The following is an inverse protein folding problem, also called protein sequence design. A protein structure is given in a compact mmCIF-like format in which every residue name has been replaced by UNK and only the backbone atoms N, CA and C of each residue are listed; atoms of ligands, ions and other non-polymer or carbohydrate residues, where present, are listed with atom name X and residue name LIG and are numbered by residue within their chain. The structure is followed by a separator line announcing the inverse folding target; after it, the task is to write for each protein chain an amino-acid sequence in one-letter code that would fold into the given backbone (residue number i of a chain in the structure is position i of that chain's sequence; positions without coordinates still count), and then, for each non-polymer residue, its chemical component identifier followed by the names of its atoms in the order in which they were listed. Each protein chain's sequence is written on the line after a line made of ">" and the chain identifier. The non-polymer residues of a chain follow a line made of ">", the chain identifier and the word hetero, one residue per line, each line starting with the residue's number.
data_IF_628585582380
#
_entry.id   IF_628585582380
#
_cell.length_a   1.000
_cell.length_b   1.000
_cell.length_c   1.000
_cell.angle_alpha   90.00
_cell.angle_beta   90.00
_cell.angle_gamma   90.00
#
_symmetry.space_group_name_H-M   'P 1'
#
loop_
_entity.id
_entity.type
_entity.pdbx_description
1 polymer ?
#
# COMPACT_ATOMS: atom_id res chain seq x y z
N UNK A 1 6.87 -20.32 -37.28
CA UNK A 1 6.50 -20.90 -35.84
C UNK A 1 7.69 -20.91 -35.02
N UNK A 2 7.55 -19.82 -33.99
CA UNK A 2 8.74 -19.69 -33.35
C UNK A 2 8.51 -20.19 -32.02
N UNK A 3 9.33 -21.50 -31.27
CA UNK A 3 9.25 -22.27 -30.52
C UNK A 3 9.58 -21.68 -29.27
N UNK A 4 8.97 -21.32 -28.17
CA UNK A 4 9.62 -21.18 -26.67
C UNK A 4 10.28 -22.70 -26.39
N UNK A 5 11.59 -22.31 -25.56
CA UNK A 5 11.97 -23.55 -24.97
C UNK A 5 11.18 -23.46 -23.65
N UNK A 6 10.58 -24.59 -23.70
CA UNK A 6 10.30 -25.38 -22.16
C UNK A 6 10.89 -25.74 -21.38
N UNK A 7 11.05 -24.62 -20.50
CA UNK A 7 12.50 -24.74 -19.13
C UNK A 7 11.77 -26.54 -19.06
N UNK A 8 13.05 -27.35 -18.66
CA UNK A 8 12.98 -28.18 -18.56
C UNK A 8 13.60 -28.95 -17.20
N UNK A 9 13.01 -28.13 -15.91
CA UNK A 9 13.30 -28.28 -14.72
C UNK A 9 12.47 -27.83 -13.95
N UNK A 10 11.72 -28.59 -12.89
CA UNK A 10 11.17 -28.52 -11.70
C UNK A 10 11.23 -27.00 -11.20
N UNK A 11 9.72 -26.00 -11.09
CA UNK A 11 10.01 -24.65 -11.02
C UNK A 11 10.56 -24.55 -9.33
N UNK A 12 10.82 -23.54 -9.04
CA UNK A 12 11.75 -22.96 -7.51
C UNK A 12 11.13 -22.08 -7.24
N UNK A 13 10.68 -22.09 -5.37
CA UNK A 13 9.46 -20.71 -4.94
C UNK A 13 11.22 -20.06 -4.10
N UNK A 14 11.41 -18.99 -3.70
CA UNK A 14 11.85 -18.52 -2.38
C UNK A 14 10.43 -18.08 -1.92
N UNK A 15 10.97 -18.17 -0.36
CA UNK A 15 10.26 -17.45 0.94
C UNK A 15 10.97 -16.74 1.38
N UNK A 16 10.25 -15.35 1.51
CA UNK A 16 11.00 -14.32 2.51
C UNK A 16 10.22 -14.41 3.47
N UNK A 17 10.61 -15.22 4.35
CA UNK A 17 10.30 -14.73 5.80
C UNK A 17 10.51 -13.98 7.02
N UNK A 18 9.67 -13.12 7.63
CA UNK A 18 9.89 -12.49 8.88
C UNK A 18 9.82 -13.50 10.22
N UNK A 19 10.82 -14.35 10.69
CA UNK A 19 11.20 -14.75 11.45
C UNK A 19 9.92 -14.72 12.67
N UNK A 20 9.70 -13.25 13.03
CA UNK A 20 9.42 -12.45 14.11
C UNK A 20 7.69 -12.85 14.40
N UNK A 21 6.53 -12.99 13.56
CA UNK A 21 5.48 -13.19 13.21
C UNK A 21 5.21 -14.69 13.32
N UNK A 22 6.11 -15.12 13.62
CA UNK A 22 5.91 -16.64 13.80
C UNK A 22 6.05 -17.75 15.07
N UNK A 23 5.27 -18.14 15.81
CA UNK A 23 5.93 -18.97 17.00
C UNK A 23 6.27 -20.44 16.78
N UNK A 24 5.62 -20.97 15.38
CA UNK A 24 6.65 -22.25 15.22
C UNK A 24 6.89 -22.20 13.99
N UNK A 25 7.44 -21.27 13.02
CA UNK A 25 8.31 -20.96 12.02
C UNK A 25 8.77 -22.77 11.50
N UNK A 26 9.51 -23.67 12.21
CA UNK A 26 9.39 -25.16 11.34
C UNK A 26 8.28 -25.77 11.26
N UNK A 27 6.77 -25.43 11.38
CA UNK A 27 5.17 -26.53 10.91
C UNK A 27 5.04 -25.39 9.57
N UNK A 28 5.65 -24.36 9.47
CA UNK A 28 5.25 -23.44 8.10
C UNK A 28 6.52 -23.78 7.07
N UNK A 29 7.54 -24.12 7.88
CA UNK A 29 8.28 -24.64 6.77
C UNK A 29 8.40 -25.92 5.99
N UNK A 30 7.66 -26.93 6.74
CA UNK A 30 7.07 -28.30 6.78
C UNK A 30 5.49 -28.08 5.86
N UNK A 31 4.24 -27.18 5.90
CA UNK A 31 3.18 -27.26 5.26
C UNK A 31 3.93 -26.81 3.80
N UNK A 32 4.77 -25.33 3.57
CA UNK A 32 5.33 -24.65 2.45
C UNK A 32 5.73 -26.21 1.42
N UNK A 33 7.06 -27.21 2.39
CA UNK A 33 7.75 -27.95 1.89
C UNK A 33 7.00 -29.12 1.44
N UNK A 34 5.63 -29.39 1.74
CA UNK A 34 4.50 -30.27 1.45
C UNK A 34 3.88 -29.76 -0.18
N UNK A 35 3.12 -28.28 0.44
CA UNK A 35 2.54 -27.96 -0.93
C UNK A 35 3.86 -27.63 -2.21
N UNK A 36 4.91 -27.42 -2.09
CA UNK A 36 5.99 -27.63 -2.95
C UNK A 36 6.25 -28.73 -3.85
N UNK A 37 6.16 -29.84 -2.95
CA UNK A 37 6.44 -31.23 -3.78
C UNK A 37 4.87 -31.78 -4.31
N UNK A 38 3.79 -31.48 -3.58
CA UNK A 38 2.61 -31.49 -3.83
C UNK A 38 2.23 -30.99 -5.35
N UNK A 39 2.53 -29.92 -5.74
CA UNK A 39 2.25 -29.49 -6.65
C UNK A 39 3.53 -29.57 -7.93
N UNK A 40 4.37 -30.49 -7.18
CA UNK A 40 5.52 -30.16 -8.32
C UNK A 40 6.72 -29.13 -8.61
N UNK A 41 6.70 -28.61 -7.93
CA UNK A 41 7.74 -27.60 -7.70
C UNK A 41 8.96 -28.02 -6.64
N UNK A 42 10.28 -27.54 -6.65
CA UNK A 42 11.34 -28.28 -5.80
C UNK A 42 10.94 -27.49 -4.57
N UNK A 43 12.33 -27.80 -3.88
CA UNK A 43 12.66 -27.54 -2.20
C UNK A 43 12.41 -25.81 -2.32
N UNK A 44 11.87 -25.05 -1.64
CA UNK A 44 11.59 -23.68 -1.60
C UNK A 44 12.86 -23.48 -0.81
N UNK A 45 13.45 -22.16 -1.90
CA UNK A 45 14.68 -21.20 -1.24
C UNK A 45 14.20 -20.63 0.15
N UNK A 46 14.44 -20.54 1.27
CA UNK A 46 14.06 -19.83 2.28
C UNK A 46 14.86 -18.60 2.84
N UNK A 47 14.66 -17.67 3.33
CA UNK A 47 15.33 -16.55 3.33
C UNK A 47 15.07 -15.69 4.73
N UNK A 48 15.36 -15.76 5.53
CA UNK A 48 15.10 -14.73 6.62
C UNK A 48 15.22 -13.58 6.68
N UNK A 49 14.03 -12.33 6.45
CA UNK A 49 14.32 -11.01 7.09
C UNK A 49 14.94 -10.90 8.53
N UNK A 50 15.86 -9.51 8.66
CA UNK A 50 16.63 -8.83 9.24
C UNK A 50 15.42 -7.45 9.86
N UNK A 51 15.62 -6.89 11.24
CA UNK A 51 15.07 -5.88 11.22
C UNK A 51 16.04 -4.63 10.84
N UNK A 52 17.09 -4.55 10.30
CA UNK A 52 18.02 -4.07 9.14
C UNK A 52 17.70 -4.25 7.86
N UNK A 53 17.36 -5.32 7.44
CA UNK A 53 16.84 -5.88 5.89
C UNK A 53 14.92 -6.33 5.99
N UNK A 54 14.53 -5.35 5.58
CA UNK A 54 12.91 -6.23 5.82
C UNK A 54 12.73 -7.20 4.39
N UNK A 55 13.52 -7.04 3.78
CA UNK A 55 13.17 -8.27 2.46
C UNK A 55 13.92 -8.20 1.52
N UNK A 56 14.74 -6.68 0.98
CA UNK A 56 15.54 -6.34 0.05
C UNK A 56 16.73 -7.39 -0.60
N UNK A 57 17.37 -7.17 0.15
CA UNK A 57 18.90 -8.60 0.55
C UNK A 57 18.27 -9.91 0.12
N UNK A 58 16.87 -9.82 0.49
CA UNK A 58 16.71 -11.42 0.44
C UNK A 58 15.55 -11.59 -0.81
N UNK A 59 15.00 -10.56 -1.43
CA UNK A 59 14.75 -11.08 -2.90
C UNK A 59 15.36 -10.48 -3.76
N UNK A 60 16.83 -10.13 -3.86
CA UNK A 60 17.98 -10.11 -4.59
C UNK A 60 18.43 -11.32 -4.46
N UNK A 61 18.73 -12.06 -3.58
CA UNK A 61 19.44 -13.27 -3.40
C UNK A 61 18.48 -14.37 -4.35
N UNK A 62 17.28 -14.52 -3.81
CA UNK A 62 16.21 -15.28 -4.55
C UNK A 62 16.00 -14.78 -5.88
N UNK A 63 16.51 -13.57 -6.33
CA UNK A 63 16.38 -13.41 -8.06
C UNK A 63 17.55 -14.06 -8.92
N UNK A 64 18.78 -13.61 -8.24
CA UNK A 64 20.07 -14.34 -8.30
C UNK A 64 20.43 -15.69 -8.24
N UNK A 65 19.34 -16.71 -7.64
CA UNK A 65 19.35 -18.10 -8.03
C UNK A 65 18.32 -18.32 -8.34
N UNK A 66 17.73 -17.73 -9.42
CA UNK A 66 16.92 -17.56 -10.70
C UNK A 66 15.93 -18.63 -10.20
N UNK A 67 14.86 -18.14 -9.06
CA UNK A 67 13.41 -18.76 -9.04
C UNK A 67 12.43 -18.22 -9.85
N UNK A 68 11.50 -19.11 -9.48
CA UNK A 68 10.46 -18.64 -10.66
C UNK A 68 9.29 -18.47 -9.57
N UNK A 69 9.26 -17.74 -8.55
CA UNK A 69 8.10 -17.01 -7.82
C UNK A 69 8.67 -17.05 -6.28
N UNK A 70 8.43 -15.40 -5.98
CA UNK A 70 9.14 -15.25 -4.94
C UNK A 70 7.81 -15.08 -3.88
N UNK A 71 7.91 -15.41 -2.68
CA UNK A 71 6.45 -15.39 -1.62
C UNK A 71 6.96 -14.69 -0.47
N UNK A 72 6.72 -13.11 -0.36
CA UNK A 72 6.38 -12.56 1.02
C UNK A 72 5.78 -13.46 1.84
N UNK A 73 6.34 -14.22 3.25
CA UNK A 73 5.86 -14.60 4.30
C UNK A 73 5.83 -13.57 5.41
N UNK A 74 4.85 -12.78 5.58
CA UNK A 74 4.81 -11.81 6.64
C UNK A 74 3.92 -10.73 6.78
N UNK A 75 3.87 -9.29 7.26
CA UNK A 75 2.99 -8.38 6.89
C UNK A 75 3.23 -7.76 6.14
N UNK A 76 2.23 -6.45 5.76
CA UNK A 76 2.28 -5.70 4.41
C UNK A 76 3.64 -4.57 4.42
N UNK A 77 4.76 -4.36 5.48
CA UNK A 77 6.21 -3.93 5.05
C UNK A 77 7.04 -5.23 4.41
N UNK A 78 6.65 -6.67 5.07
CA UNK A 78 7.54 -7.27 4.22
C UNK A 78 6.95 -7.38 2.62
N UNK A 79 5.49 -7.57 2.45
CA UNK A 79 5.03 -7.30 1.16
C UNK A 79 5.52 -6.37 0.30
N UNK A 80 5.69 -4.70 0.86
CA UNK A 80 6.03 -4.41 0.03
C UNK A 80 7.82 -3.89 -0.30
N UNK A 81 8.44 -4.13 0.75
CA UNK A 81 9.53 -4.41 0.29
C UNK A 81 9.93 -5.19 -0.53
N UNK A 82 9.50 -6.69 -0.75
CA UNK A 82 9.34 -7.93 -1.95
C UNK A 82 9.24 -7.04 -3.26
N UNK A 83 7.83 -6.57 -3.19
CA UNK A 83 7.33 -5.69 -4.36
C UNK A 83 7.81 -4.79 -4.91
N UNK A 84 8.80 -4.39 -3.93
CA UNK A 84 9.42 -2.80 -4.84
C UNK A 84 10.53 -3.78 -5.51
N UNK A 85 11.27 -4.67 -4.90
CA UNK A 85 12.24 -4.89 -5.68
C UNK A 85 11.91 -5.93 -7.07
N UNK A 86 10.62 -6.50 -6.80
CA UNK A 86 10.20 -7.18 -7.97
C UNK A 86 9.73 -6.51 -9.13
N UNK A 87 9.17 -5.12 -8.49
CA UNK A 87 8.32 -4.20 -10.05
C UNK A 87 9.30 -3.70 -10.73
N UNK A 88 8.82 -4.05 -11.52
CA UNK A 88 9.88 -4.08 -13.87
C UNK A 88 10.29 -5.30 -14.14
N UNK A 89 10.27 -6.33 -13.12
CA UNK A 89 10.52 -7.75 -13.52
C UNK A 89 9.56 -8.61 -14.10
N UNK A 90 9.58 -9.81 -14.13
CA UNK A 90 8.66 -11.03 -14.88
C UNK A 90 8.68 -11.73 -13.79
N UNK A 91 9.42 -12.19 -12.40
CA UNK A 91 9.17 -12.94 -11.58
C UNK A 91 7.91 -12.73 -10.60
N UNK A 92 6.81 -13.83 -10.55
CA UNK A 92 5.83 -13.47 -10.30
C UNK A 92 5.86 -13.35 -8.19
N UNK A 93 5.04 -12.81 -7.84
CA UNK A 93 5.04 -12.60 -6.31
C UNK A 93 3.97 -13.20 -5.89
N UNK A 94 3.93 -14.33 -5.15
CA UNK A 94 3.35 -15.18 -4.32
C UNK A 94 2.51 -14.81 -2.81
N UNK A 95 1.49 -13.96 -2.52
CA UNK A 95 1.37 -13.11 -1.47
C UNK A 95 1.40 -14.21 -0.34
N UNK A 96 1.72 -14.61 0.67
CA UNK A 96 1.27 -15.35 1.53
C UNK A 96 1.38 -14.75 3.02
N UNK A 97 0.01 -14.61 3.82
CA UNK A 97 -0.09 -13.95 5.17
C UNK A 97 0.31 -14.16 5.99
N UNK A 98 0.70 -13.33 6.58
CA UNK A 98 1.94 -13.13 8.21
C UNK A 98 1.81 -12.27 9.00
N UNK A 99 0.96 -10.71 8.27
CA UNK A 99 0.21 -10.21 9.27
C UNK A 99 -0.80 -9.88 9.64
N UNK A 100 -1.13 -8.49 10.18
CA UNK A 100 -2.66 -8.55 10.70
C UNK A 100 -3.31 -7.68 9.24
N UNK A 101 -3.18 -7.09 8.93
CA UNK A 101 -3.29 -6.20 7.61
C UNK A 101 -3.59 -7.12 6.30
N UNK A 102 -2.48 -7.64 5.72
CA UNK A 102 -2.66 -8.34 4.78
C UNK A 102 -3.04 -7.31 3.67
N UNK A 103 -3.11 -6.33 3.65
CA UNK A 103 -3.93 -5.21 2.92
C UNK A 103 -4.07 -5.60 1.55
N UNK A 104 -2.83 -6.06 0.51
CA UNK A 104 -2.69 -6.06 -0.56
C UNK A 104 -3.33 -7.01 -1.07
N UNK A 105 -2.86 -8.36 -0.25
CA UNK A 105 -3.83 -9.77 -0.31
C UNK A 105 -5.44 -9.99 -0.76
N UNK A 106 -5.64 -9.23 0.55
CA UNK A 106 -7.09 -8.51 0.83
C UNK A 106 -7.85 -7.69 -0.86
N UNK A 107 -7.24 -6.65 -1.07
CA UNK A 107 -7.31 -5.89 -2.24
C UNK A 107 -7.66 -7.05 -3.57
N UNK A 108 -6.71 -7.69 -3.34
CA UNK A 108 -6.63 -9.06 -4.27
C UNK A 108 -7.71 -10.27 -4.08
N UNK A 109 -8.34 -10.23 -3.52
CA UNK A 109 -9.10 -10.74 -3.11
C UNK A 109 -8.86 -12.37 -2.45
N UNK A 110 -7.78 -12.12 -1.70
CA UNK A 110 -7.15 -13.61 -1.29
C UNK A 110 -7.27 -14.32 -0.34
N UNK A 111 -7.47 -15.43 0.26
CA UNK A 111 -8.07 -15.98 1.64
C UNK A 111 -7.11 -15.61 2.54
N UNK A 112 -7.17 -14.64 2.90
CA UNK A 112 -6.02 -14.52 4.11
C UNK A 112 -6.54 -14.70 4.91
N UNK A 113 -7.06 -15.70 5.66
CA UNK A 113 -7.30 -16.36 7.04
C UNK A 113 -6.98 -17.34 6.65
N UNK A 114 -6.37 -18.23 5.78
CA UNK A 114 -5.57 -19.34 5.05
C UNK A 114 -4.54 -19.65 4.05
N UNK A 115 -3.18 -19.25 5.03
CA UNK A 115 -2.13 -19.45 4.52
C UNK A 115 -1.87 -20.63 3.68
N UNK A 116 -2.69 -21.88 3.64
CA UNK A 116 -2.54 -23.05 2.90
C UNK A 116 -3.11 -22.43 1.65
N UNK A 117 -4.62 -22.27 1.77
CA UNK A 117 -4.94 -21.51 0.81
C UNK A 117 -4.50 -20.33 -0.13
N UNK A 118 -3.79 -19.47 0.57
CA UNK A 118 -2.97 -18.64 -0.14
C UNK A 118 -1.62 -19.31 -0.80
N UNK A 119 -1.17 -20.47 -0.07
CA UNK A 119 0.09 -20.85 -0.46
C UNK A 119 -0.29 -21.82 -1.53
N UNK A 120 -1.45 -22.49 -1.89
CA UNK A 120 -2.02 -23.10 -3.27
C UNK A 120 -2.19 -21.71 -4.46
N UNK A 121 -2.85 -20.95 -4.03
CA UNK A 121 -2.67 -19.76 -5.29
C UNK A 121 -1.66 -19.43 -5.88
N UNK A 122 -0.67 -19.89 -4.35
CA UNK A 122 0.56 -18.95 -5.20
C UNK A 122 1.51 -19.80 -5.93
N UNK A 123 1.37 -21.50 -5.95
CA UNK A 123 2.08 -21.99 -6.47
C UNK A 123 1.74 -22.47 -8.08
N UNK A 124 0.08 -22.40 -8.02
CA UNK A 124 -0.72 -22.72 -9.04
C UNK A 124 -1.45 -21.89 -9.60
N UNK A 125 -1.83 -20.83 -9.02
CA UNK A 125 -2.77 -19.45 -9.49
C UNK A 125 -1.80 -19.12 -10.88
N UNK A 126 -2.65 -17.86 -11.57
CA UNK A 126 -2.41 -16.89 -12.69
C UNK A 126 -1.55 -16.33 -12.18
N UNK A 127 -0.54 -15.54 -13.21
CA UNK A 127 0.07 -14.43 -13.38
C UNK A 127 -0.84 -13.30 -14.01
N UNK A 128 -0.87 -12.34 -12.89
CA UNK A 128 -1.55 -10.55 -13.50
C UNK A 128 -0.62 -9.42 -13.13
N UNK A 129 -0.47 -8.94 -13.82
CA UNK A 129 -0.08 -7.38 -13.69
C UNK A 129 -0.57 -6.47 -12.69
N UNK A 130 -0.26 -5.71 -11.78
CA UNK A 130 -0.87 -4.76 -10.91
C UNK A 130 -0.02 -3.63 -11.41
N UNK A 131 -0.37 -2.56 -10.72
CA UNK A 131 0.82 -1.57 -11.04
C UNK A 131 0.81 -1.46 -9.64
N UNK A 132 2.38 -0.49 -9.47
CA UNK A 132 2.70 -0.18 -7.87
C UNK A 132 2.67 1.76 -8.51
N UNK A 133 2.80 1.83 -7.34
CA UNK A 133 3.52 3.75 -7.20
C UNK A 133 4.50 4.21 -6.31
N UNK A 134 5.38 4.95 -7.04
CA UNK A 134 6.54 5.56 -7.15
C UNK A 134 6.14 6.59 -6.02
N UNK A 135 6.51 6.87 -5.32
CA UNK A 135 6.51 7.91 -4.22
C UNK A 135 8.04 8.80 -4.27
N UNK A 136 7.96 10.44 -4.69
CA UNK A 136 9.10 11.36 -4.79
C UNK A 136 8.73 12.25 -3.40
N UNK A 137 9.66 12.02 -2.43
CA UNK A 137 9.76 13.02 -1.46
C UNK A 137 10.65 13.79 -0.88
N UNK A 138 10.02 15.20 -0.89
CA UNK A 138 11.15 16.13 -0.23
C UNK A 138 10.97 16.75 0.83
N UNK A 139 11.72 16.63 2.03
CA UNK A 139 12.10 17.21 3.68
C UNK A 139 12.74 18.43 3.22
N UNK A 140 12.10 19.43 3.72
CA UNK A 140 12.94 20.52 4.51
C UNK A 140 14.12 20.44 4.77
N UNK A 141 15.15 21.08 4.99
CA UNK A 141 16.34 21.04 5.53
C UNK A 141 15.96 21.84 6.97
N UNK A 142 16.97 21.96 8.09
CA UNK A 142 16.53 22.34 8.85
C UNK A 142 16.27 24.13 8.90
N UNK A 143 17.18 24.67 7.95
CA UNK A 143 17.18 26.12 7.93
C UNK A 143 16.42 26.47 7.21
N UNK A 144 15.73 25.71 6.28
CA UNK A 144 14.13 26.11 5.46
C UNK A 144 13.00 25.61 6.60
N UNK A 145 13.41 24.57 7.70
CA UNK A 145 12.36 24.52 8.36
C UNK A 145 12.61 25.83 9.28
N UNK A 146 13.24 26.67 9.85
CA UNK A 146 13.81 27.61 10.52
C UNK A 146 13.17 28.85 9.43
N UNK A 147 13.49 29.02 8.36
CA UNK A 147 12.83 30.17 8.34
C UNK A 147 11.31 30.27 7.40
N UNK A 148 10.62 28.68 7.45
CA UNK A 148 9.53 29.02 7.50
C UNK A 148 8.84 28.75 8.59
N UNK A 149 9.08 28.30 9.52
CA UNK A 149 8.73 28.83 11.10
C UNK A 149 8.47 30.07 11.21
N UNK A 150 9.72 30.87 10.98
CA UNK A 150 9.99 32.10 11.21
C UNK A 150 9.07 33.49 9.74
N UNK A 151 8.97 32.86 8.78
CA UNK A 151 7.40 33.80 8.36
C UNK A 151 6.84 33.21 7.95
N UNK A 152 5.84 34.58 8.28
CA UNK A 152 4.48 34.80 8.37
C UNK A 152 3.26 34.62 6.83
N UNK A 153 4.07 33.96 5.87
CA UNK A 153 3.52 34.09 4.45
C UNK A 153 3.79 32.45 4.21
N UNK A 154 2.42 32.08 3.88
CA UNK A 154 1.96 30.78 3.19
C UNK A 154 2.61 30.18 1.92
N UNK A 155 3.31 29.37 2.26
CA UNK A 155 4.12 28.84 1.08
C UNK A 155 3.40 27.99 0.12
N UNK A 156 2.35 27.56 0.14
CA UNK A 156 1.48 27.19 -0.84
C UNK A 156 1.07 28.40 -1.43
N UNK A 157 1.45 29.53 -1.43
CA UNK A 157 0.66 30.33 -2.27
C UNK A 157 1.62 31.28 -3.36
N UNK A 158 3.14 30.65 -2.99
CA UNK A 158 4.10 31.04 -4.48
C UNK A 158 5.04 29.66 -4.71
N UNK A 159 4.62 29.01 -4.25
CA UNK A 159 5.13 27.36 -4.77
C UNK A 159 4.81 27.32 -5.83
N UNK A 160 6.04 27.18 -6.80
CA UNK A 160 4.98 26.82 -8.08
C UNK A 160 5.75 25.26 -7.70
N UNK A 161 4.75 24.05 -8.08
CA UNK A 161 4.31 23.13 -8.00
C UNK A 161 5.46 21.66 -8.73
N UNK A 162 5.86 22.55 -9.83
CA UNK A 162 7.08 21.67 -10.99
C UNK A 162 8.07 21.60 -10.11
N UNK A 163 8.30 23.23 -9.72
CA UNK A 163 9.98 23.47 -8.97
C UNK A 163 9.73 22.24 -7.53
N UNK A 164 9.13 22.81 -6.52
CA UNK A 164 9.44 21.92 -5.37
C UNK A 164 9.31 20.32 -5.56
N UNK A 165 9.03 19.40 -6.55
CA UNK A 165 9.58 18.39 -6.46
C UNK A 165 10.46 18.28 -7.64
N UNK A 166 10.50 18.99 -9.02
CA UNK A 166 11.69 18.64 -9.70
C UNK A 166 13.00 19.85 -9.82
N UNK A 167 13.03 20.49 -8.97
CA UNK A 167 14.32 21.74 -8.92
C UNK A 167 15.33 20.76 -8.06
N UNK A 168 16.07 19.73 -8.91
CA UNK A 168 17.73 19.33 -8.77
C UNK A 168 18.62 19.59 -8.28
N UNK A 169 18.44 20.94 -7.82
CA UNK A 169 19.74 21.70 -7.51
C UNK A 169 19.62 22.94 -6.28
N UNK A 170 18.39 22.18 -5.52
CA UNK A 170 18.17 22.64 -4.15
C UNK A 170 18.94 21.69 -3.21
N UNK A 171 20.02 21.86 -1.97
CA UNK A 171 20.20 21.02 -0.88
C UNK A 171 19.14 20.43 -0.70
N UNK A 172 17.95 19.91 -1.14
CA UNK A 172 17.12 19.15 -0.28
C UNK A 172 17.15 17.49 -0.56
N UNK A 173 17.01 16.60 1.01
CA UNK A 173 16.90 15.25 0.58
C UNK A 173 15.72 14.49 -0.36
N UNK A 174 16.04 13.79 -1.12
CA UNK A 174 14.77 13.71 -2.23
C UNK A 174 14.87 12.15 -1.41
N UNK A 175 14.54 11.71 -1.40
CA UNK A 175 13.88 9.89 -1.07
C UNK A 175 12.92 9.16 -1.96
N UNK A 176 13.16 8.15 -2.23
CA UNK A 176 11.88 7.86 -3.61
C UNK A 176 11.87 6.44 -3.18
N UNK A 177 10.43 5.81 -2.68
CA UNK A 177 10.19 4.45 -2.26
C UNK A 177 8.60 4.40 -3.11
N UNK A 178 9.05 3.09 -3.31
CA UNK A 178 7.95 2.07 -3.61
C UNK A 178 6.53 1.69 -2.68
N UNK A 179 5.34 1.81 -3.07
CA UNK A 179 4.37 1.43 -2.82
C UNK A 179 3.41 0.71 -3.30
N UNK A 180 2.50 -0.41 -2.46
CA UNK A 180 1.51 -0.83 -3.34
C UNK A 180 0.04 -1.22 -2.98
N UNK A 181 0.31 -0.53 -1.99
CA UNK A 181 -1.60 -0.03 -1.05
C UNK A 181 -1.82 1.40 -1.24
N UNK A 182 -1.26 2.29 -0.49
CA UNK A 182 -1.40 4.05 -0.15
C UNK A 182 -0.07 4.66 0.43
N UNK A 183 0.06 5.66 0.13
CA UNK A 183 0.58 6.64 0.90
C UNK A 183 -0.41 7.74 1.12
N UNK A 184 0.09 8.51 2.79
CA UNK A 184 -0.87 9.11 3.59
C UNK A 184 0.15 10.34 3.98
N UNK A 185 -0.73 11.63 4.01
CA UNK A 185 0.08 13.23 4.40
C UNK A 185 -0.63 12.91 5.67
N UNK A 186 -0.82 13.45 6.87
CA UNK A 186 -1.32 14.09 8.35
C UNK A 186 -2.22 12.76 8.52
N UNK A 187 -1.84 11.41 8.13
CA UNK A 187 -2.55 10.31 8.45
C UNK A 187 -1.27 9.94 9.64
N UNK A 188 -2.45 9.44 11.28
CA UNK A 188 -1.41 8.97 12.20
C UNK A 188 -1.90 7.21 12.24
N UNK A 189 -0.97 6.58 12.21
CA UNK A 189 -1.12 4.78 12.16
C UNK A 189 -1.87 4.62 13.19
N UNK A 190 -2.34 5.23 14.52
CA UNK A 190 -2.57 4.78 15.25
C UNK A 190 -4.24 4.65 15.21
N UNK A 191 -4.37 5.53 14.18
CA UNK A 191 -6.27 5.75 13.88
C UNK A 191 -6.89 4.45 13.34
N UNK A 192 -6.49 3.25 13.26
CA UNK A 192 -6.98 2.52 12.79
C UNK A 192 -6.28 1.23 13.38
N UNK A 193 -5.78 1.22 14.05
CA UNK A 193 -5.10 -0.30 14.91
C UNK A 193 -5.75 -0.49 16.21
N UNK A 194 -6.83 0.35 16.93
CA UNK A 194 -7.01 0.39 17.87
C UNK A 194 -8.88 -0.59 17.99
N UNK A 195 -9.03 -0.85 16.84
CA UNK A 195 -10.53 -1.58 16.70
C UNK A 195 -9.93 -3.33 17.35
N UNK A 196 -11.18 -3.58 18.52
CA UNK A 196 -10.57 -4.72 19.38
C UNK A 196 -11.51 -5.69 17.86
N UNK A 197 -10.73 -6.88 17.86
CA UNK A 197 -11.46 -8.02 16.99
C UNK A 197 -12.55 -8.96 16.86
N UNK A 198 -13.37 -8.38 18.23
CA UNK A 198 -14.41 -9.24 19.34
C UNK A 198 -16.12 -8.43 19.28
N UNK A 199 -16.60 -7.18 18.87
CA UNK A 199 -17.89 -6.88 18.61
C UNK A 199 -18.69 -7.27 17.31
N UNK A 200 -19.61 -8.14 17.60
CA UNK A 200 -20.11 -8.11 16.29
C UNK A 200 -21.59 -8.34 17.23
N UNK A 201 -22.58 -7.75 16.99
CA UNK A 201 -24.40 -7.93 16.92
C UNK A 201 -24.88 -7.19 18.03
N UNK A 202 -24.75 -5.97 18.02
CA UNK A 202 -25.93 -5.02 18.72
C UNK A 202 -26.56 -3.57 18.53
N UNK A 203 -25.10 -2.95 18.36
CA UNK A 203 -24.78 -1.60 18.50
C UNK A 203 -23.89 -1.18 17.25
N UNK A 204 -24.12 -1.45 16.16
CA UNK A 204 -23.47 -1.54 14.91
C UNK A 204 -22.35 -0.24 14.60
N UNK A 205 -21.76 -0.49 14.15
CA UNK A 205 -20.69 0.59 13.21
C UNK A 205 -20.59 1.71 13.67
N UNK A 206 -21.49 2.52 14.49
CA UNK A 206 -21.06 4.03 15.21
C UNK A 206 -20.29 3.91 16.33
N UNK A 207 -19.82 2.62 17.00
CA UNK A 207 -19.08 2.60 17.72
C UNK A 207 -17.78 2.28 17.61
N UNK A 208 -17.79 1.89 16.36
CA UNK A 208 -16.31 1.84 15.50
C UNK A 208 -15.82 3.08 15.41
N UNK A 209 -16.76 4.28 15.04
CA UNK A 209 -16.22 5.42 14.42
C UNK A 209 -15.92 5.93 15.97
N UNK A 210 -16.96 6.44 16.63
CA UNK A 210 -16.07 6.67 18.34
C UNK A 210 -14.78 6.61 18.34
N UNK A 211 -14.81 5.44 18.34
CA UNK A 211 -13.39 5.20 19.09
C UNK A 211 -11.90 5.74 18.23
N UNK A 212 -11.71 5.65 16.98
CA UNK A 212 -10.56 5.92 16.19
C UNK A 212 -10.96 7.28 15.97
N UNK A 213 -12.20 7.74 16.18
CA UNK A 213 -12.19 9.50 15.88
C UNK A 213 -11.61 10.35 17.40
N UNK A 214 -12.13 9.59 18.55
CA UNK A 214 -11.19 10.50 19.36
C UNK A 214 -9.62 10.37 19.05
N UNK A 215 -8.96 9.54 18.73
CA UNK A 215 -7.29 9.54 18.37
C UNK A 215 -7.26 9.84 17.16
N UNK A 216 -7.89 10.67 16.20
CA UNK A 216 -7.98 11.93 15.47
C UNK A 216 -8.00 12.99 16.14
N UNK A 217 -6.47 13.40 16.51
CA UNK A 217 -6.37 14.54 16.75
C UNK A 217 -5.06 15.35 15.99
N UNK A 218 -5.22 16.27 15.53
CA UNK A 218 -4.44 16.61 14.68
C UNK A 218 -4.74 17.77 14.42
N UNK A 219 -4.72 19.11 13.82
CA UNK A 219 -4.64 20.50 12.95
C UNK A 219 -4.60 20.37 11.56
N UNK A 220 -5.49 21.31 11.21
CA UNK A 220 -5.80 21.29 9.93
C UNK A 220 -4.69 22.01 9.04
N UNK A 221 -3.92 21.60 7.78
CA UNK A 221 -3.04 22.37 7.29
C UNK A 221 -3.69 22.10 5.64
N UNK A 222 -2.77 23.65 5.07
CA UNK A 222 -3.53 24.05 3.60
C UNK A 222 -2.55 23.22 2.57
N UNK A 223 -2.85 22.24 1.76
CA UNK A 223 -2.15 21.38 0.76
C UNK A 223 -2.51 22.76 -0.28
N UNK A 224 -1.64 22.67 -1.63
CA UNK A 224 -1.56 23.00 -3.08
C UNK A 224 -1.45 21.42 -3.67
N UNK A 225 -2.31 21.18 -4.41
CA UNK A 225 -2.77 19.75 -5.20
C UNK A 225 -2.28 20.24 -6.62
N UNK A 226 -1.86 19.19 -7.52
CA UNK A 226 -2.14 19.42 -8.82
C UNK A 226 -2.14 17.71 -9.13
N UNK A 227 -3.03 17.44 -10.12
CA UNK A 227 -3.26 15.94 -10.86
C UNK A 227 -2.56 15.92 -12.51
N UNK A 228 -1.74 15.05 -12.69
CA UNK A 228 -1.45 15.70 -14.24
C UNK A 228 -1.50 17.06 -14.36
N UNK A 229 -1.22 17.20 -15.95
CA UNK A 229 -1.01 18.54 -16.73
C UNK A 229 -2.39 19.51 -16.43
N UNK A 230 -3.16 18.85 -15.28
CA UNK A 230 -4.23 20.06 -14.42
C UNK A 230 -4.02 21.40 -13.97
N UNK A 231 -4.60 22.14 -13.76
CA UNK A 231 -4.30 23.21 -12.99
C UNK A 231 -4.11 23.11 -11.40
N UNK A 232 -3.19 23.41 -11.03
CA UNK A 232 -3.03 23.29 -9.26
C UNK A 232 -4.09 24.04 -8.35
N UNK A 233 -4.87 23.44 -7.54
CA UNK A 233 -5.30 24.07 -6.76
C UNK A 233 -5.53 23.96 -5.09
N UNK A 234 -5.73 24.43 -4.51
CA UNK A 234 -5.94 24.44 -3.04
C UNK A 234 -7.10 24.18 -2.11
N UNK A 235 -6.91 22.90 -1.05
CA UNK A 235 -7.53 23.12 0.19
C UNK A 235 -6.99 23.03 1.37
N UNK A 236 -7.58 23.31 2.51
CA UNK A 236 -7.59 23.18 3.68
C UNK A 236 -7.91 21.79 4.24
N UNK A 237 -7.30 20.78 4.70
CA UNK A 237 -7.44 19.52 4.73
C UNK A 237 -6.92 18.69 6.07
N UNK A 238 -7.26 17.58 6.46
CA UNK A 238 -6.89 17.04 7.45
C UNK A 238 -5.73 15.63 7.25
N UNK A 239 -5.98 15.32 5.94
CA UNK A 239 -5.26 14.28 5.15
C UNK A 239 -5.78 13.90 4.16
N UNK A 240 -4.43 13.74 3.64
CA UNK A 240 -4.63 13.32 1.95
C UNK A 240 -3.63 12.04 2.08
N UNK A 241 -4.72 11.16 0.89
CA UNK A 241 -4.38 9.60 0.91
C UNK A 241 -4.46 9.14 -0.62
N UNK A 242 -3.05 8.39 -0.68
CA UNK A 242 -2.99 8.96 -2.49
C UNK A 242 -2.66 7.01 -2.28
N UNK A 243 -3.60 6.28 -2.89
CA UNK A 243 -3.81 4.73 -3.22
C UNK A 243 -3.94 4.08 -4.22
N UNK A 244 -3.59 3.18 -4.66
CA UNK A 244 -3.42 2.20 -5.85
C UNK A 244 -4.38 1.43 -5.38
N UNK A 245 -4.76 0.90 -4.14
CA UNK A 245 -6.26 0.08 -4.11
C UNK A 245 -6.78 0.33 -2.90
N UNK A 246 -8.08 0.27 -3.03
CA UNK A 246 -8.99 0.84 -1.95
C UNK A 246 -9.29 0.30 -0.49
N UNK A 247 -9.20 -0.71 -0.60
CA UNK A 247 -9.86 -1.20 0.38
C UNK A 247 -8.59 -1.22 1.66
N UNK A 248 -9.26 -0.88 2.96
CA UNK A 248 -8.65 -1.15 4.42
C UNK A 248 -9.00 -2.15 5.24
N UNK A 249 -8.60 -2.71 6.34
CA UNK A 249 -8.70 -3.30 6.96
C UNK A 249 -10.41 -3.09 7.53
N UNK A 250 -11.16 -4.04 7.92
CA UNK A 250 -12.19 -4.02 8.52
C UNK A 250 -13.37 -3.59 7.44
N UNK A 251 -12.90 -4.08 6.39
CA UNK A 251 -13.97 -4.24 4.87
C UNK A 251 -14.39 -2.51 4.48
N UNK A 252 -13.66 -1.20 5.18
CA UNK A 252 -13.83 -0.23 4.56
C UNK A 252 -13.14 0.10 3.16
N UNK A 253 -13.89 0.60 2.22
CA UNK A 253 -13.61 0.96 1.09
C UNK A 253 -13.13 2.55 1.62
N UNK A 254 -12.44 3.08 1.18
CA UNK A 254 -11.61 4.60 1.29
C UNK A 254 -11.81 5.16 0.26
N UNK A 255 -11.30 4.63 -0.73
CA UNK A 255 -10.70 4.78 -2.65
C UNK A 255 -11.89 3.78 -3.14
N UNK A 256 -13.31 3.84 -3.42
CA UNK A 256 -13.58 2.47 -3.82
C UNK A 256 -13.74 2.16 -5.09
N UNK A 257 -12.89 3.45 -5.87
CA UNK A 257 -12.85 3.27 -7.46
C UNK A 257 -11.64 2.90 -7.66
N UNK A 258 -10.94 2.83 -7.07
CA UNK A 258 -9.62 2.24 -6.96
C UNK A 258 -9.26 0.87 -7.34
N UNK A 259 -8.39 0.64 -8.68
CA UNK A 259 -8.00 -0.80 -8.87
C UNK A 259 -6.48 -0.91 -9.45
N UNK A 260 -6.65 -2.07 -9.07
CA UNK A 260 -4.69 -2.03 -9.28
C UNK A 260 -4.18 -2.22 -9.95
N UNK A 261 -5.01 -2.35 -11.31
CA UNK A 261 -4.37 -2.82 -13.02
C UNK A 261 -5.01 -1.58 -13.83
N UNK A 262 -5.44 -0.39 -13.64
CA UNK A 262 -6.23 0.42 -14.47
C UNK A 262 -5.21 1.75 -14.94
N UNK A 263 -3.97 1.69 -14.21
CA UNK A 263 -3.06 2.66 -15.26
C UNK A 263 -2.90 3.93 -14.26
N UNK A 264 -3.87 4.00 -13.16
CA UNK A 264 -4.71 5.08 -12.06
C UNK A 264 -3.63 5.08 -10.62
N UNK A 265 -3.86 6.11 -9.42
CA UNK A 265 -3.42 6.48 -8.27
C UNK A 265 -5.19 7.08 -8.43
N UNK A 266 -5.51 6.69 -7.03
CA UNK A 266 -7.14 7.29 -6.52
C UNK A 266 -6.15 8.45 -5.15
N UNK A 267 -6.82 9.50 -5.29
CA UNK A 267 -6.40 10.41 -4.17
C UNK A 267 -7.63 10.63 -3.22
N UNK A 268 -7.89 11.06 -2.16
CA UNK A 268 -8.77 11.47 -1.28
C UNK A 268 -8.36 12.02 -0.51
N UNK A 269 -8.52 13.72 -0.69
CA UNK A 269 -9.14 14.72 0.37
C UNK A 269 -9.57 14.92 1.77
N UNK A 270 -8.87 14.38 2.50
CA UNK A 270 -9.98 14.67 3.78
C UNK A 270 -9.97 15.76 4.84
N UNK A 271 -11.32 16.74 4.65
CA UNK A 271 -11.28 17.81 5.55
C UNK A 271 -12.26 17.97 6.57
N UNK A 272 -12.84 16.63 7.73
CA UNK A 272 -13.36 16.89 8.68
C UNK A 272 -13.21 17.68 9.49
N UNK A 273 -14.46 18.70 9.96
CA UNK A 273 -14.22 19.07 11.47
C UNK A 273 -15.11 18.26 12.82
N UNK A 274 -14.47 18.58 13.63
CA UNK A 274 -15.01 17.69 14.80
C UNK A 274 -15.32 16.51 14.60
N UNK A 275 -16.26 15.92 15.63
CA UNK A 275 -16.39 14.38 15.79
C UNK A 275 -17.91 14.35 14.31
N UNK A 276 -18.77 14.98 14.47
CA UNK A 276 -19.84 15.59 13.11
C UNK A 276 -19.73 14.90 12.20
N UNK A 277 -18.55 16.07 11.75
CA UNK A 277 -17.55 16.46 10.29
C UNK A 277 -16.94 15.14 9.92
N UNK A 278 -16.44 14.22 11.17
CA UNK A 278 -16.01 13.04 10.51
C UNK A 278 -17.08 11.81 10.69
N UNK A 279 -17.96 11.73 11.30
CA UNK A 279 -19.74 11.07 11.19
C UNK A 279 -19.86 11.33 9.79
N UNK A 280 -19.96 12.11 9.08
CA UNK A 280 -21.20 12.34 8.41
C UNK A 280 -19.58 11.47 6.71
N UNK A 281 -18.51 12.13 7.19
CA UNK A 281 -16.95 11.41 6.02
C UNK A 281 -17.69 10.16 6.18
N UNK A 282 -17.28 9.35 7.04
CA UNK A 282 -17.46 7.95 7.04
C UNK A 282 -18.87 7.61 6.26
N UNK A 283 -19.81 8.30 6.30
CA UNK A 283 -21.10 7.75 6.12
C UNK A 283 -21.01 8.49 4.17
N UNK A 284 -20.62 9.26 3.96
CA UNK A 284 -20.17 9.54 2.84
C UNK A 284 -19.54 8.70 1.83
N UNK A 285 -18.08 8.10 2.74
CA UNK A 285 -17.54 7.09 1.73
C UNK A 285 -18.42 5.71 1.91
N UNK A 286 -19.31 5.34 2.60
CA UNK A 286 -19.86 4.23 2.79
C UNK A 286 -21.11 4.49 1.59
N UNK A 287 -21.55 5.19 1.29
CA UNK A 287 -22.64 5.21 0.65
C UNK A 287 -22.28 5.80 -0.84
N UNK A 288 -21.28 6.17 -1.34
CA UNK A 288 -20.55 6.29 -2.89
C UNK A 288 -21.25 7.57 -2.85
N UNK A 289 -21.46 8.78 -2.02
CA UNK A 289 -22.53 9.89 -2.94
C UNK A 289 -21.85 10.49 -3.23
N UNK A 290 -21.18 10.93 -4.40
CA UNK A 290 -20.31 12.70 -4.56
C UNK A 290 -20.92 13.35 -4.57
N UNK A 291 -21.77 13.77 -3.29
CA UNK A 291 -22.63 14.99 -3.25
C UNK A 291 -21.90 15.78 -2.80
N UNK A 292 -21.42 16.92 -3.56
CA UNK A 292 -21.81 18.30 -3.27
C UNK A 292 -21.15 19.14 -1.68
N UNK A 293 -20.35 18.62 -1.11
CA UNK A 293 -19.65 19.43 -0.09
C UNK A 293 -18.23 19.29 -0.19
N UNK A 294 -17.40 20.02 0.72
CA UNK A 294 -16.15 20.16 0.84
C UNK A 294 -15.00 19.67 1.44
N UNK A 295 -15.76 18.23 2.27
CA UNK A 295 -15.34 17.42 2.72
C UNK A 295 -14.16 16.24 2.25
N UNK A 296 -14.74 15.92 1.38
CA UNK A 296 -14.13 14.80 0.20
C UNK A 296 -13.98 14.89 -0.79
N UNK A 297 -12.53 15.23 -1.29
CA UNK A 297 -12.67 15.56 -2.43
C UNK A 297 -11.61 13.97 -3.20
N UNK A 298 -11.82 13.73 -3.79
CA UNK A 298 -11.62 12.72 -4.60
C UNK A 298 -11.38 13.13 -6.27
N UNK A 299 -10.20 12.68 -6.47
CA UNK A 299 -9.08 12.64 -7.41
C UNK A 299 -8.18 11.82 -8.16
N UNK A 300 -8.46 11.40 -9.42
CA UNK A 300 -7.85 10.51 -10.11
C UNK A 300 -7.14 10.34 -11.50
N UNK A 301 -5.37 10.12 -11.66
CA UNK A 301 -4.86 10.38 -12.37
C UNK A 301 -3.56 9.61 -12.41
N UNK A 302 -2.68 9.92 -13.46
CA UNK A 302 -1.26 9.12 -13.48
C UNK A 302 -0.19 9.67 -12.38
N UNK A 303 -0.38 10.45 -12.21
CA UNK A 303 0.25 11.39 -11.45
C UNK A 303 -0.13 12.67 -10.42
N UNK A 304 -0.11 12.11 -9.12
CA UNK A 304 -0.73 13.38 -7.98
C UNK A 304 0.61 13.90 -7.46
N UNK A 305 0.35 15.50 -7.27
CA UNK A 305 1.88 16.37 -6.67
C UNK A 305 0.54 16.94 -5.40
N UNK A 306 1.66 16.65 -4.40
CA UNK A 306 1.45 17.26 -3.01
C UNK A 306 2.17 18.67 -2.54
N UNK A 307 1.81 19.07 -2.31
CA UNK A 307 2.41 20.49 -1.32
C UNK A 307 1.80 20.89 -0.17
N UNK A 308 2.62 20.73 1.18
CA UNK A 308 1.77 21.47 2.16
C UNK A 308 2.40 22.75 2.97
N UNK A 309 1.48 23.35 3.33
CA UNK A 309 1.82 24.55 3.96
C UNK A 309 3.19 24.59 5.18
N UNK A 310 3.21 23.41 5.47
CA UNK A 310 3.63 23.10 6.98
C UNK A 310 4.81 21.52 6.68
N UNK A 311 5.66 21.11 7.27
CA UNK A 311 6.08 19.81 7.72
C UNK A 311 4.86 19.17 8.14
N UNK A 312 4.50 17.77 7.38
CA UNK A 312 4.04 16.95 8.01
C UNK A 312 4.04 15.66 7.81
N UNK A 313 3.69 14.68 8.97
CA UNK A 313 3.71 13.45 9.12
C UNK A 313 3.56 12.53 7.84
N UNK A 314 4.11 11.60 7.14
CA UNK A 314 4.07 10.77 6.06
C UNK A 314 4.08 9.11 6.53
N UNK A 315 3.22 8.55 5.65
CA UNK A 315 3.32 7.19 5.59
C UNK A 315 2.80 6.45 4.25
N UNK A 316 3.40 5.54 4.22
CA UNK A 316 3.60 4.34 3.06
C UNK A 316 3.46 3.33 3.46
N UNK A 317 2.08 2.61 2.86
CA UNK A 317 1.59 0.99 3.45
C UNK A 317 1.70 0.73 4.55
N UNK A 318 1.37 1.65 5.92
CA UNK A 318 1.36 1.88 7.29
C UNK A 318 2.80 1.85 7.64
N UNK A 319 3.92 1.91 7.67
CA UNK A 319 5.05 2.39 7.60
C UNK A 319 5.22 3.83 8.08
N UNK A 320 5.95 4.20 8.92
CA UNK A 320 6.08 5.81 9.30
C UNK A 320 7.24 6.18 8.53
N UNK A 321 7.03 7.60 7.85
CA UNK A 321 8.46 7.75 7.23
C UNK A 321 8.97 9.37 7.86
N UNK A 322 8.52 9.68 8.54
CA UNK A 322 7.99 11.02 9.34
C UNK A 322 7.96 12.29 8.37
N UNK A 323 8.23 13.64 8.44
CA UNK A 323 7.59 14.42 7.90
C UNK A 323 8.02 15.05 6.73
N UNK A 324 7.29 15.59 6.02
CA UNK A 324 7.88 15.53 4.67
C UNK A 324 6.61 17.01 4.19
N UNK A 325 7.42 17.88 3.01
CA UNK A 325 6.50 18.93 2.60
C UNK A 325 5.80 19.06 1.64
N UNK A 326 6.79 18.18 0.45
CA UNK A 326 5.72 17.98 -0.67
C UNK A 326 6.09 16.20 -0.90
N UNK A 327 5.39 15.85 -1.48
CA UNK A 327 4.97 13.97 -2.03
C UNK A 327 4.93 14.72 -3.74
N UNK A 328 5.06 13.74 -4.46
CA UNK A 328 4.83 13.04 -5.63
C UNK A 328 4.63 11.77 -5.40
N UNK A 329 3.44 11.18 -6.47
CA UNK A 329 3.25 9.94 -6.43
C UNK A 329 2.89 10.02 -8.12
N UNK A 330 3.64 8.88 -8.75
CA UNK A 330 3.40 8.63 -10.45
C UNK A 330 3.33 6.77 -10.37
N UNK A 331 2.10 6.45 -10.70
CA UNK A 331 1.83 5.28 -11.02
C UNK A 331 2.81 4.29 -12.11
N UNK A 332 2.83 3.45 -11.67
CA UNK A 332 4.08 1.91 -12.61
C UNK A 332 3.00 1.35 -13.64
N UNK A 333 2.23 1.79 -14.71
CA UNK A 333 1.25 0.83 -14.75
C UNK A 333 2.24 -0.96 -15.17
N UNK A 334 1.23 -1.41 -14.73
CA UNK A 334 1.26 -3.26 -15.13
C UNK A 334 2.99 -3.87 -14.43
N UNK A 335 3.40 -3.26 -13.65
CA UNK A 335 4.97 -3.19 -12.93
C UNK A 335 5.25 -4.29 -12.42
N UNK A 336 4.42 -4.67 -12.07
CA UNK A 336 4.38 -5.89 -10.58
C UNK A 336 3.36 -7.35 -10.90
N UNK A 337 4.43 -8.30 -10.89
CA UNK A 337 3.54 -9.65 -11.53
C UNK A 337 3.07 -10.25 -10.34
N UNK A 338 1.85 -10.24 -9.87
CA UNK A 338 1.04 -11.46 -8.80
C UNK A 338 0.94 -12.42 -8.99
N UNK A 339 0.71 -13.92 -8.02
CA UNK A 339 -0.29 -14.70 -8.24
C UNK A 339 -1.68 -14.36 -7.48
N UNK A 340 -2.78 -14.64 -8.35
CA UNK A 340 -4.12 -14.94 -8.06
C UNK A 340 -4.62 -15.98 -8.07
N UNK A 341 -5.69 -16.35 -7.80
CA UNK A 341 -6.17 -17.80 -7.99
C UNK A 341 -7.22 -17.78 -9.29
N UNK A 342 -7.10 -18.36 -10.37
CA UNK A 342 -7.43 -18.58 -11.69
C UNK A 342 -9.11 -18.21 -11.62
N UNK A 343 -9.87 -17.76 -12.06
CA UNK A 343 -11.07 -17.60 -12.63
C UNK A 343 -11.74 -19.18 -12.81
N UNK A 344 -11.28 -20.07 -12.00
CA UNK A 344 -12.35 -21.32 -12.69
C UNK A 344 -13.69 -21.40 -12.45
N UNK A 345 -14.11 -21.33 -13.92
CA UNK A 345 -15.60 -21.68 -13.33
C UNK A 345 -16.28 -23.26 -13.39
N UNK A 346 -15.58 -23.51 -12.23
CA UNK A 346 -15.95 -24.74 -11.60
C UNK A 346 -16.35 -24.52 -10.07
N UNK A 347 -17.50 -24.14 -9.97
CA UNK A 347 -18.34 -24.58 -8.51
C UNK A 347 -18.08 -25.82 -8.41
N UNK A 348 -17.17 -26.46 -7.63
CA UNK A 348 -17.10 -27.53 -6.26
C UNK A 348 -18.32 -27.76 -5.84
N UNK A 349 -19.26 -28.49 -6.48
CA UNK A 349 -20.50 -28.73 -5.36
C UNK A 349 -20.12 -28.73 -4.10
N UNK A 350 -20.43 -27.97 -3.03
CA UNK A 350 -20.87 -28.00 -1.77
C UNK A 350 -21.19 -29.18 -1.79
N UNK A 351 -20.43 -30.58 -0.82
CA UNK A 351 -21.01 -32.10 -0.62
C UNK A 351 -20.18 -31.84 0.73
N UNK A 352 -21.35 -31.39 1.79
CA UNK A 352 -21.52 -32.31 2.80
C UNK A 352 -22.73 -31.54 4.10
#
# INVERSE_FOLDING_TARGET
>A
MSTHPTASGPRRAAVIVNPTKFDRVDRVHHLVAEACRRHGWDEPLWLETTPEDTGEGQTREALEAGVDLVCPLGGDGTVRTVGSVLAGGDVPMGLLPGGTGNLLARNLDLPVDSLERCLDIALTGVDTRIDTCRLDLVRPTSAQLAARLADEEDPSENVDLDDAVDDRSSSEVREEHTFLVMAGLGFDAEVMAGAPEGLKARVGWLAYLVAGLRHLKGPQFTVAVKVDGGAPFRRRVRSVMVGNVGKLMGGMDLLPDALADDGSVDAVLLSPEGVVGWGATFAQLATRRRIGHSRVDHLQGQEVRVVSDKPVELEVDGDTLGTAIAMRVVVQPGSLVVRVAGTSGDSIDALS
#
